data_IF_460278393609
#
_entry.id   IF_460278393609
#
_cell.length_a   1.000
_cell.length_b   1.000
_cell.length_c   1.000
_cell.angle_alpha   90.00
_cell.angle_beta   90.00
_cell.angle_gamma   90.00
#
_symmetry.space_group_name_H-M   'P 1'
#
loop_
_entity.id
_entity.type
_entity.pdbx_description
1 polymer ?
#
# COMPACT_ATOMS: atom_id res chain seq x y z
N UNK A 1 -1.17 -43.14 6.36
CA UNK A 1 -0.01 -42.16 6.40
C UNK A 1 1.00 -43.07 6.07
N UNK A 2 0.94 -44.34 6.87
CA UNK A 2 2.32 -45.04 6.78
C UNK A 2 2.89 -45.39 5.37
N UNK A 3 2.18 -45.46 4.54
CA UNK A 3 2.79 -45.65 3.07
C UNK A 3 3.25 -44.80 2.71
N UNK A 4 2.88 -43.49 2.94
CA UNK A 4 3.26 -42.17 2.48
C UNK A 4 4.63 -41.87 2.83
N UNK A 5 5.23 -41.99 4.06
CA UNK A 5 6.15 -42.35 5.15
C UNK A 5 7.35 -43.10 4.61
N UNK A 6 6.33 -44.42 4.60
CA UNK A 6 7.55 -45.15 3.70
C UNK A 6 7.96 -44.86 2.31
N UNK A 7 7.23 -44.59 1.60
CA UNK A 7 7.81 -43.70 0.63
C UNK A 7 8.72 -42.99 0.12
N UNK A 8 8.55 -41.99 1.01
CA UNK A 8 9.52 -40.47 1.35
C UNK A 8 10.74 -41.28 2.08
N UNK A 9 10.56 -42.27 2.56
CA UNK A 9 12.25 -43.02 3.42
C UNK A 9 13.03 -43.80 2.20
N UNK A 10 12.12 -43.97 1.06
CA UNK A 10 12.80 -44.89 0.21
C UNK A 10 13.38 -43.51 -1.20
N UNK A 11 13.01 -42.63 -1.30
CA UNK A 11 13.55 -42.00 -2.18
C UNK A 11 13.44 -40.44 -1.61
N UNK A 12 14.67 -40.04 -0.64
CA UNK A 12 14.55 -38.78 0.01
C UNK A 12 14.68 -37.23 -0.73
N UNK A 13 15.42 -37.59 -2.14
CA UNK A 13 15.47 -36.52 -2.79
C UNK A 13 13.99 -35.75 -3.76
N UNK A 14 12.61 -36.58 -3.18
CA UNK A 14 11.15 -36.14 -3.52
C UNK A 14 11.12 -34.79 -2.64
N UNK A 15 11.99 -34.97 -1.16
CA UNK A 15 11.39 -33.89 -0.88
C UNK A 15 12.14 -33.12 -0.92
N UNK A 16 13.01 -33.07 -1.40
CA UNK A 16 14.18 -32.03 -2.05
C UNK A 16 13.72 -31.45 -3.70
N UNK A 17 13.16 -32.02 -3.87
CA UNK A 17 12.31 -31.79 -5.44
C UNK A 17 11.80 -30.66 -4.88
N UNK A 18 10.85 -31.32 -3.93
CA UNK A 18 9.38 -30.41 -3.82
C UNK A 18 10.05 -29.35 -3.53
N UNK A 19 10.83 -28.95 -2.38
CA UNK A 19 10.92 -28.24 -1.75
C UNK A 19 11.48 -26.76 -2.60
N UNK A 20 12.24 -27.10 -3.62
CA UNK A 20 12.92 -26.48 -4.55
C UNK A 20 12.26 -26.18 -5.76
N UNK A 21 10.85 -26.92 -6.18
CA UNK A 21 9.68 -26.66 -6.84
C UNK A 21 9.33 -25.20 -5.66
N UNK A 22 8.63 -25.56 -4.81
CA UNK A 22 8.23 -24.58 -4.23
C UNK A 22 8.74 -22.95 -3.59
N UNK A 23 9.92 -23.15 -3.65
CA UNK A 23 10.90 -22.29 -3.80
C UNK A 23 10.71 -21.21 -5.22
N UNK A 24 11.39 -22.10 -6.17
CA UNK A 24 10.93 -21.33 -7.84
C UNK A 24 10.04 -20.85 -7.91
N UNK A 25 9.07 -21.54 -7.62
CA UNK A 25 7.27 -20.68 -7.87
C UNK A 25 7.37 -19.76 -6.78
N UNK A 26 8.00 -19.86 -5.55
CA UNK A 26 7.65 -18.31 -5.05
C UNK A 26 8.38 -17.14 -5.49
N UNK A 27 9.98 -17.50 -5.88
CA UNK A 27 10.69 -16.79 -6.89
C UNK A 27 9.71 -16.15 -8.07
N UNK A 28 9.51 -16.66 -8.86
CA UNK A 28 8.66 -16.44 -9.92
C UNK A 28 7.89 -15.49 -9.15
N UNK A 29 6.65 -15.72 -8.75
CA UNK A 29 5.41 -14.88 -8.24
C UNK A 29 5.89 -13.69 -7.72
N UNK A 30 7.24 -13.72 -6.84
CA UNK A 30 7.85 -12.12 -6.15
C UNK A 30 8.61 -11.29 -7.84
N UNK A 31 9.12 -12.06 -8.14
CA UNK A 31 9.49 -11.40 -9.44
C UNK A 31 8.56 -10.98 -10.98
N UNK A 32 7.53 -11.64 -10.80
CA UNK A 32 5.95 -11.01 -11.80
C UNK A 32 5.87 -10.12 -11.02
N UNK A 33 5.44 -9.91 -9.54
CA UNK A 33 5.39 -8.56 -8.57
C UNK A 33 6.22 -7.77 -9.21
N UNK A 34 7.40 -7.72 -8.77
CA UNK A 34 8.41 -6.66 -8.94
C UNK A 34 8.18 -5.95 -10.32
N UNK A 35 8.29 -6.75 -11.51
CA UNK A 35 8.01 -6.42 -12.90
C UNK A 35 6.65 -5.85 -12.61
N UNK A 36 5.82 -5.86 -12.29
CA UNK A 36 4.39 -5.28 -12.56
C UNK A 36 4.57 -3.94 -12.21
N UNK A 37 5.02 -3.89 -10.57
CA UNK A 37 5.48 -2.57 -9.98
C UNK A 37 6.39 -1.85 -10.24
N UNK A 38 7.92 -2.23 -11.39
CA UNK A 38 8.67 -1.32 -11.83
C UNK A 38 7.44 -0.97 -13.47
N UNK A 39 6.83 -1.69 -14.40
CA UNK A 39 6.00 -1.39 -15.06
C UNK A 39 4.82 -0.42 -14.75
N UNK A 40 4.15 0.02 -13.55
CA UNK A 40 3.32 0.57 -13.69
C UNK A 40 3.91 1.84 -13.16
N UNK A 41 5.02 2.37 -12.10
CA UNK A 41 5.98 3.07 -11.85
C UNK A 41 6.92 4.02 -12.99
N UNK A 42 7.19 3.19 -13.88
CA UNK A 42 7.35 3.52 -15.49
C UNK A 42 6.19 4.69 -15.87
N UNK A 43 5.01 4.09 -16.05
CA UNK A 43 4.29 4.98 -16.47
C UNK A 43 4.01 6.32 -15.51
N UNK A 44 3.78 5.97 -14.43
CA UNK A 44 3.39 6.63 -13.29
C UNK A 44 4.79 7.77 -13.55
N UNK A 45 6.02 7.46 -13.54
CA UNK A 45 7.06 8.34 -13.53
C UNK A 45 6.94 9.13 -14.87
N UNK A 46 6.85 8.61 -16.05
CA UNK A 46 6.65 9.24 -17.16
C UNK A 46 5.47 10.56 -17.22
N UNK A 47 4.00 10.06 -16.45
CA UNK A 47 2.92 11.10 -16.22
C UNK A 47 3.35 12.55 -15.86
N UNK A 48 4.31 11.89 -14.65
CA UNK A 48 4.83 13.07 -13.67
C UNK A 48 5.87 13.92 -14.46
N UNK A 49 6.30 13.52 -15.27
CA UNK A 49 7.40 14.36 -15.66
C UNK A 49 6.57 16.04 -16.55
N UNK A 50 5.38 15.25 -17.21
CA UNK A 50 4.43 15.59 -17.53
C UNK A 50 3.65 17.00 -16.86
N UNK A 51 3.98 16.33 -15.41
CA UNK A 51 3.24 17.35 -13.98
C UNK A 51 1.59 17.47 -14.02
N UNK A 52 1.10 16.02 -14.71
CA UNK A 52 -0.04 15.86 -14.53
C UNK A 52 -0.89 14.96 -12.92
N UNK A 53 0.39 14.51 -12.40
CA UNK A 53 0.46 13.68 -11.26
C UNK A 53 0.40 14.88 -9.80
N UNK A 54 -0.81 14.60 -8.90
CA UNK A 54 -0.64 15.10 -7.50
C UNK A 54 -0.36 14.22 -6.60
N UNK A 55 0.36 14.63 -5.38
CA UNK A 55 0.12 13.39 -4.68
C UNK A 55 -0.76 13.44 -3.03
N UNK A 56 -1.32 12.79 -2.80
CA UNK A 56 -2.26 12.47 -1.73
C UNK A 56 -1.21 11.85 -0.73
N UNK A 57 -1.28 12.66 0.36
CA UNK A 57 -0.46 12.21 1.62
C UNK A 57 -1.23 11.89 2.30
N UNK A 58 -0.66 10.69 3.27
CA UNK A 58 -1.19 10.21 4.22
C UNK A 58 -0.97 10.18 5.73
N UNK A 59 -1.88 11.03 6.72
CA UNK A 59 -1.42 11.15 8.10
C UNK A 59 -2.01 10.49 9.27
N UNK A 60 -1.65 10.28 10.13
CA UNK A 60 -2.47 9.74 11.19
C UNK A 60 -2.28 10.72 12.21
N UNK A 61 -3.82 11.26 12.62
CA UNK A 61 -3.61 11.86 13.69
C UNK A 61 -3.94 11.58 15.20
N UNK A 62 -3.46 11.83 16.13
CA UNK A 62 -3.78 11.28 17.53
C UNK A 62 -3.06 10.06 17.61
N UNK A 63 -2.80 9.58 17.07
CA UNK A 63 -2.47 7.79 16.74
C UNK A 63 -0.91 7.71 16.16
N UNK A 64 -0.64 6.86 16.53
CA UNK A 64 0.73 5.98 15.78
C UNK A 64 0.57 4.66 15.02
N UNK A 65 1.03 4.52 13.99
CA UNK A 65 0.73 3.83 12.98
C UNK A 65 1.02 3.78 11.68
N UNK A 66 0.51 2.70 10.87
CA UNK A 66 1.06 2.73 9.13
C UNK A 66 -0.33 2.68 8.58
N UNK A 67 -0.68 2.66 7.50
CA UNK A 67 -2.00 2.91 6.34
C UNK A 67 -1.26 1.32 5.21
N UNK A 68 -2.30 0.43 5.53
CA UNK A 68 -2.64 -0.67 4.53
C UNK A 68 -3.13 -1.01 3.87
N UNK A 69 -3.32 -1.69 2.82
CA UNK A 69 -4.36 -2.00 1.50
C UNK A 69 -5.32 -0.86 1.48
N UNK A 70 -4.37 0.24 0.77
CA UNK A 70 -4.70 1.18 0.54
C UNK A 70 -5.29 1.02 -1.30
N UNK A 71 -6.62 1.54 -1.52
CA UNK A 71 -7.08 1.36 -2.41
C UNK A 71 -7.92 2.60 -2.77
N UNK A 72 -7.48 2.77 -4.56
CA UNK A 72 -8.47 3.92 -5.25
C UNK A 72 -9.69 3.57 -5.94
N UNK A 73 -10.31 4.36 -6.00
CA UNK A 73 -11.64 3.93 -6.94
C UNK A 73 -12.28 5.79 -7.58
N UNK A 74 -12.28 5.70 -8.48
CA UNK A 74 -12.91 7.17 -9.31
C UNK A 74 -14.63 6.69 -8.95
N UNK A 75 -15.71 5.77 -9.46
CA UNK A 75 -16.70 5.07 -9.20
C UNK A 75 -16.83 4.75 -7.87
N UNK A 76 -16.51 3.83 -7.27
CA UNK A 76 -17.00 3.19 -5.90
C UNK A 76 -16.86 2.38 -6.36
N UNK A 77 -16.74 1.55 -7.67
CA UNK A 77 -17.69 0.45 -7.75
C UNK A 77 -15.78 -0.95 -8.38
N UNK A 78 -14.79 -0.46 -9.13
CA UNK A 78 -13.78 -0.88 -8.99
C UNK A 78 -13.18 -0.34 -8.46
N UNK A 79 -12.12 -1.17 -7.59
CA UNK A 79 -10.76 -0.43 -7.10
C UNK A 79 -10.02 -1.10 -7.17
N UNK A 80 -8.73 0.16 -7.62
CA UNK A 80 -7.17 -0.24 -8.28
C UNK A 80 -6.42 0.01 -6.24
N UNK A 81 -5.27 -1.05 -6.51
CA UNK A 81 -4.25 -0.61 -5.57
C UNK A 81 -3.44 0.55 -5.79
N UNK A 82 -3.59 1.38 -4.69
CA UNK A 82 -2.76 2.68 -4.73
C UNK A 82 -1.67 2.17 -4.74
N UNK A 83 -1.19 3.21 -5.94
CA UNK A 83 0.82 3.37 -6.07
C UNK A 83 1.11 4.69 -5.08
N UNK A 84 2.16 4.15 -3.75
CA UNK A 84 2.54 4.60 -2.99
C UNK A 84 4.12 5.51 -3.68
N UNK A 85 4.47 6.75 -3.38
CA UNK A 85 5.65 7.18 -4.35
C UNK A 85 6.77 6.72 -3.37
N UNK A 86 7.89 6.74 -3.66
CA UNK A 86 9.26 6.43 -3.34
C UNK A 86 9.52 7.17 -2.02
N UNK A 87 8.93 7.97 -1.56
CA UNK A 87 9.36 8.88 -0.37
C UNK A 87 9.36 8.06 0.89
N UNK A 88 10.04 8.28 1.89
CA UNK A 88 9.92 7.28 2.88
C UNK A 88 9.62 8.07 4.19
N UNK A 89 9.03 9.14 3.97
CA UNK A 89 9.50 10.00 5.06
C UNK A 89 7.87 10.08 5.53
N UNK A 90 6.61 10.33 4.61
CA UNK A 90 5.12 10.36 4.58
C UNK A 90 4.83 10.00 3.44
N UNK A 91 4.01 9.00 4.16
CA UNK A 91 3.27 7.39 2.86
C UNK A 91 2.43 8.44 1.95
N UNK A 92 2.64 8.78 0.72
CA UNK A 92 1.83 9.23 -0.19
C UNK A 92 1.23 8.58 -1.46
N UNK A 93 0.94 8.39 -2.20
CA UNK A 93 -0.19 8.05 -3.37
C UNK A 93 -0.32 8.64 -4.32
N UNK A 94 0.22 8.13 -5.63
CA UNK A 94 0.02 9.41 -7.00
C UNK A 94 -1.43 9.15 -7.27
N UNK A 95 -1.97 10.45 -7.84
CA UNK A 95 -3.05 10.13 -8.42
C UNK A 95 -3.17 11.26 -9.64
N UNK A 96 -4.14 11.06 -10.65
CA UNK A 96 -4.61 12.62 -11.36
C UNK A 96 -5.65 13.76 -10.65
N UNK A 97 -5.77 14.77 -11.23
CA UNK A 97 -6.61 15.22 -10.78
C UNK A 97 -7.80 14.67 -10.85
N UNK A 98 -9.02 15.21 -9.72
CA UNK A 98 -10.16 13.99 -9.72
C UNK A 98 -10.92 13.86 -8.72
N UNK A 99 -11.86 13.11 -8.76
CA UNK A 99 -12.38 12.96 -7.43
C UNK A 99 -12.10 11.26 -7.26
N UNK A 100 -11.57 11.13 -6.17
CA UNK A 100 -11.22 9.32 -5.69
C UNK A 100 -12.05 9.02 -4.36
N UNK A 101 -12.89 7.79 -4.69
CA UNK A 101 -12.82 7.41 -3.52
C UNK A 101 -11.80 6.49 -3.04
N UNK A 102 -10.83 6.65 -1.55
CA UNK A 102 -9.87 5.87 -0.76
C UNK A 102 -10.54 5.22 0.33
N UNK A 103 -10.16 3.50 -0.09
CA UNK A 103 -9.95 2.97 0.69
C UNK A 103 -9.00 2.15 1.42
N UNK A 104 -9.02 2.34 2.73
CA UNK A 104 -7.27 1.92 3.88
C UNK A 104 -7.96 1.17 5.10
N UNK A 105 -6.62 0.73 5.43
CA UNK A 105 -6.88 0.45 6.91
C UNK A 105 -5.48 0.67 7.60
N UNK A 106 -5.64 0.60 8.82
CA UNK A 106 -4.66 1.21 10.00
C UNK A 106 -4.21 0.07 10.69
N UNK A 107 -2.67 -0.09 10.68
CA UNK A 107 -1.81 -1.01 11.87
C UNK A 107 -1.51 0.29 13.11
N UNK A 108 -2.33 0.33 14.28
CA UNK A 108 -1.87 1.38 15.04
C UNK A 108 -1.37 0.54 16.24
N UNK A 109 -0.02 1.36 16.80
CA UNK A 109 0.48 1.01 17.52
C UNK A 109 0.07 1.67 19.20
N UNK A 110 -0.78 0.78 20.00
CA UNK A 110 -0.53 1.51 21.32
C UNK A 110 0.24 1.02 22.06
N UNK A 111 1.46 1.99 23.22
CA UNK A 111 2.16 1.80 23.64
C UNK A 111 3.35 1.15 23.66
N UNK A 112 3.81 1.06 24.30
CA UNK A 112 5.86 0.44 23.78
C UNK A 112 5.65 -1.26 23.15
N UNK A 113 3.97 -2.00 23.76
CA UNK A 113 4.18 -3.57 23.50
C UNK A 113 3.62 -3.57 22.00
N UNK A 114 4.40 -4.44 21.09
CA UNK A 114 4.22 -4.13 19.98
C UNK A 114 2.83 -5.46 19.00
N UNK A 115 1.76 -5.18 20.17
CA UNK A 115 0.57 -5.29 19.50
C UNK A 115 -0.05 -4.27 18.60
N UNK A 116 0.06 -4.69 17.12
CA UNK A 116 -0.94 -3.94 16.34
C UNK A 116 -1.67 -4.39 16.23
N UNK A 117 -3.32 -3.13 16.68
CA UNK A 117 -4.70 -4.10 16.22
C UNK A 117 -4.53 -3.54 15.14
N UNK A 118 -5.65 -4.24 13.89
CA UNK A 118 -5.94 -3.92 12.86
C UNK A 118 -7.06 -3.21 12.97
N UNK A 119 -7.22 -1.75 12.38
CA UNK A 119 -8.94 -1.88 12.10
C UNK A 119 -8.73 -1.32 11.01
N UNK A 120 -10.38 -1.23 10.49
CA UNK A 120 -10.54 -0.78 9.00
C UNK A 120 -11.59 -1.67 8.47
N UNK A 121 -11.89 -2.08 7.26
CA UNK A 121 -11.43 -0.79 5.87
C UNK A 121 -12.40 0.03 6.12
N UNK A 122 -11.37 1.54 5.99
CA UNK A 122 -12.21 3.00 6.25
C UNK A 122 -12.59 3.26 4.63
N UNK A 123 -13.21 4.55 5.12
CA UNK A 123 -13.51 4.76 3.53
C UNK A 123 -13.50 6.64 3.45
N UNK A 124 -12.79 6.96 2.49
CA UNK A 124 -12.86 8.60 2.55
C UNK A 124 -12.98 9.04 0.92
N UNK A 125 -13.33 10.15 1.18
CA UNK A 125 -13.45 11.18 -0.66
C UNK A 125 -12.45 12.08 -0.51
N UNK A 126 -12.04 11.97 -1.63
CA UNK A 126 -10.80 13.13 -1.72
C UNK A 126 -10.87 14.04 -3.21
N UNK A 127 -11.06 14.84 -2.94
CA UNK A 127 -10.72 15.44 -4.42
C UNK A 127 -9.40 16.44 -4.69
N UNK A 128 -8.90 15.77 -5.25
CA UNK A 128 -7.59 15.93 -6.09
C UNK A 128 -7.60 17.21 -7.10
N UNK A 129 -7.01 18.16 -6.70
CA UNK A 129 -6.70 19.55 -7.76
C UNK A 129 -5.94 19.26 -8.57
N UNK A 130 -6.04 19.91 -9.50
CA UNK A 130 -4.55 19.98 -10.63
C UNK A 130 -3.31 20.79 -10.06
N UNK A 131 -2.09 20.38 -10.12
CA UNK A 131 -0.86 20.78 -9.63
C UNK A 131 -0.82 21.06 -7.96
N UNK A 132 -2.18 20.70 -7.40
CA UNK A 132 -1.99 20.37 -5.93
C UNK A 132 -1.71 19.38 -4.87
N UNK A 133 -0.93 19.16 -4.15
CA UNK A 133 -0.63 18.17 -3.58
C UNK A 133 -1.97 17.92 -2.21
N UNK A 134 -2.60 16.97 -2.00
CA UNK A 134 -3.48 16.82 -0.84
C UNK A 134 -3.03 16.06 -0.18
N UNK A 135 -3.95 16.63 1.45
CA UNK A 135 -3.67 15.49 2.38
C UNK A 135 -4.89 14.67 3.10
N UNK A 136 -4.73 13.27 2.97
CA UNK A 136 -6.12 12.51 3.56
C UNK A 136 -5.43 12.63 5.06
N UNK A 137 -6.19 13.17 6.09
CA UNK A 137 -5.93 12.72 7.37
C UNK A 137 -6.85 12.19 8.18
N UNK A 138 -6.61 10.89 8.57
CA UNK A 138 -7.19 9.85 9.36
C UNK A 138 -6.75 10.55 11.25
N UNK A 139 -8.20 10.24 12.01
CA UNK A 139 -8.20 10.02 13.35
C UNK A 139 -8.00 9.32 14.04
N UNK A 140 -7.34 8.82 14.69
CA UNK A 140 -7.61 7.30 15.30
C UNK A 140 -7.91 7.39 16.47
N UNK A 141 -8.32 8.53 17.27
CA UNK A 141 -9.43 8.45 18.47
C UNK A 141 -11.12 8.50 17.90
N UNK A 142 -11.40 9.71 16.81
CA UNK A 142 -12.56 9.50 16.58
C UNK A 142 -13.16 9.00 15.22
N UNK A 143 -12.20 7.94 14.79
CA UNK A 143 -12.37 7.32 13.56
C UNK A 143 -13.03 8.29 12.33
N UNK A 144 -13.07 9.49 12.50
CA UNK A 144 -13.06 10.33 11.36
C UNK A 144 -11.29 10.57 9.89
N UNK A 145 -12.19 10.74 9.17
CA UNK A 145 -11.47 11.13 8.15
C UNK A 145 -11.75 12.57 6.99
N UNK A 146 -10.60 13.39 7.23
CA UNK A 146 -10.71 14.31 6.04
C UNK A 146 -9.84 14.92 5.17
N UNK A 147 -10.11 15.66 4.28
CA UNK A 147 -8.91 16.23 3.90
C UNK A 147 -8.54 17.58 4.01
N UNK A 148 -7.43 17.83 3.89
CA UNK A 148 -6.48 19.02 4.00
C UNK A 148 -5.59 19.26 2.65
N UNK A 149 -5.29 20.70 2.26
CA UNK A 149 -4.65 21.38 1.72
C UNK A 149 -3.28 20.51 1.66
N UNK A 150 -2.42 20.10 1.36
CA UNK A 150 -0.75 19.87 1.84
C UNK A 150 0.37 21.02 1.36
N UNK A 151 0.37 21.98 2.55
CA UNK A 151 0.75 23.36 2.16
C UNK A 151 2.80 23.13 1.63
N UNK A 152 3.01 21.60 1.62
CA UNK A 152 4.54 21.39 2.03
C UNK A 152 4.93 21.49 3.06
N UNK A 153 6.48 20.80 3.17
CA UNK A 153 7.10 21.00 4.46
C UNK A 153 7.88 22.24 4.62
N UNK A 154 7.00 23.62 5.45
CA UNK A 154 8.00 24.36 5.25
C UNK A 154 9.11 24.17 6.26
N UNK A 155 10.42 24.02 5.76
CA UNK A 155 11.60 23.82 5.94
C UNK A 155 11.56 25.27 7.35
N UNK A 156 11.36 24.75 8.56
CA UNK A 156 11.44 25.71 9.57
C UNK A 156 12.44 26.14 9.58
N UNK A 157 12.39 27.85 9.20
CA UNK A 157 13.37 29.10 9.23
C UNK A 157 14.04 29.12 10.35
#
# INVERSE_FOLDING_TARGET
LDNILSFIKEKPWIIFAVFTALFFLSMIRLGYKQWQYKKSFKAIKSMRSDRILSKIYLKINNGYGDFYDVKISTDGEKWDDAYFSEERITPSILATAGIYKVQFSIKSRKGVSAYHSKKGPFFAEINVKPFRDTMLVFDDDTLACWQEDYEGWKANE
#
